data_IF_619858534181
#
_entry.id   IF_619858534181
#
_cell.length_a   1.000
_cell.length_b   1.000
_cell.length_c   1.000
_cell.angle_alpha   90.00
_cell.angle_beta   90.00
_cell.angle_gamma   90.00
#
_symmetry.space_group_name_H-M   'P 1'
#
loop_
_entity.id
_entity.type
_entity.pdbx_description
1 polymer ?
#
# COMPACT_ATOMS: atom_id res chain seq x y z
N UNK A 1 16.75 1.45 18.94
CA UNK A 1 17.25 0.63 18.84
C UNK A 1 16.22 -0.54 17.95
N UNK A 2 16.62 -1.16 16.85
CA UNK A 2 15.95 -1.96 16.53
C UNK A 2 15.48 -1.25 14.96
N UNK A 3 15.86 -2.22 13.71
CA UNK A 3 15.39 -3.69 13.44
C UNK A 3 17.07 -4.06 13.08
N UNK A 4 17.00 -5.08 13.25
CA UNK A 4 18.33 -6.14 12.77
C UNK A 4 17.82 -7.18 12.41
N UNK A 5 18.91 -7.35 11.23
CA UNK A 5 19.27 -8.63 9.80
C UNK A 5 19.78 -9.70 10.88
N UNK A 6 19.65 -10.88 10.40
CA UNK A 6 20.37 -11.92 10.66
C UNK A 6 21.01 -12.59 9.88
N UNK A 7 22.50 -12.95 10.03
CA UNK A 7 23.30 -13.85 8.95
C UNK A 7 23.89 -14.74 9.65
N UNK A 8 23.74 -16.45 8.92
CA UNK A 8 24.07 -17.71 9.45
C UNK A 8 25.90 -16.97 8.72
N UNK A 9 26.77 -17.84 9.83
CA UNK A 9 28.06 -17.73 10.34
C UNK A 9 28.67 -18.72 9.28
N UNK A 10 27.86 -19.58 9.22
CA UNK A 10 28.31 -20.94 8.64
C UNK A 10 28.21 -21.26 6.47
N UNK A 11 28.97 -20.29 6.01
CA UNK A 11 30.16 -20.87 4.31
C UNK A 11 31.19 -20.39 4.40
N UNK A 12 32.16 -21.83 4.81
CA UNK A 12 33.36 -21.17 4.16
C UNK A 12 33.76 -21.00 2.74
N UNK A 13 34.71 -19.93 3.00
CA UNK A 13 35.32 -19.48 1.82
C UNK A 13 36.19 -20.92 0.95
N UNK A 14 36.53 -20.82 -0.08
CA UNK A 14 37.51 -21.70 -0.86
C UNK A 14 38.71 -21.10 -0.58
N UNK A 15 40.16 -21.43 -0.65
CA UNK A 15 41.54 -21.37 -0.63
C UNK A 15 41.91 -20.20 -1.37
N UNK A 16 42.90 -19.78 -1.43
CA UNK A 16 43.48 -18.79 -2.43
C UNK A 16 44.92 -20.16 -3.30
N UNK A 17 44.74 -19.43 -4.28
CA UNK A 17 46.12 -20.38 -4.82
C UNK A 17 46.48 -18.53 -5.94
N UNK A 18 48.02 -18.60 -6.33
CA UNK A 18 48.67 -17.66 -6.87
C UNK A 18 49.99 -18.58 -7.63
N UNK A 19 50.38 -18.06 -8.09
CA UNK A 19 50.38 -17.66 -9.12
C UNK A 19 50.86 -18.34 -10.61
N UNK A 20 50.24 -18.08 -11.90
CA UNK A 20 51.20 -18.46 -12.86
C UNK A 20 51.42 -17.28 -14.16
N UNK A 21 52.70 -17.07 -15.17
CA UNK A 21 52.72 -15.74 -15.58
C UNK A 21 52.25 -16.23 -17.31
N UNK A 22 52.36 -15.07 -17.95
CA UNK A 22 52.88 -14.47 -19.19
C UNK A 22 51.94 -14.95 -20.34
N UNK A 23 51.52 -13.52 -20.77
CA UNK A 23 51.73 -12.97 -22.12
C UNK A 23 50.49 -13.81 -23.29
N UNK A 24 50.36 -13.15 -24.79
CA UNK A 24 49.88 -11.70 -24.69
C UNK A 24 48.36 -11.92 -25.96
N UNK A 25 48.34 -10.71 -25.95
CA UNK A 25 46.89 -10.03 -26.34
C UNK A 25 47.08 -10.02 -27.78
N UNK A 26 46.34 -10.87 -29.02
CA UNK A 26 46.19 -9.95 -30.41
C UNK A 26 45.51 -9.54 -30.67
N UNK A 27 45.57 -8.33 -31.54
CA UNK A 27 44.73 -7.38 -32.12
C UNK A 27 43.81 -7.73 -32.96
N UNK A 28 42.41 -7.36 -33.13
CA UNK A 28 41.38 -7.58 -34.15
C UNK A 28 41.49 -6.81 -35.61
N UNK A 29 41.34 -6.96 -36.72
CA UNK A 29 41.35 -6.62 -37.82
C UNK A 29 40.15 -6.05 -38.20
N UNK A 30 40.11 -4.94 -38.50
CA UNK A 30 39.09 -3.85 -39.33
C UNK A 30 38.95 -4.52 -41.26
N UNK A 31 38.09 -3.98 -41.22
CA UNK A 31 37.73 -4.35 -43.10
C UNK A 31 37.52 -2.80 -43.75
N UNK A 32 37.79 -3.11 -45.03
CA UNK A 32 38.07 -1.49 -45.72
C UNK A 32 36.56 -1.43 -46.44
N UNK A 33 36.34 -0.16 -46.78
CA UNK A 33 35.35 0.57 -47.32
C UNK A 33 36.06 0.31 -48.83
N UNK A 34 35.42 0.33 -50.17
CA UNK A 34 34.87 0.21 -50.63
C UNK A 34 34.05 0.85 -51.68
N UNK A 35 33.89 1.94 -52.64
CA UNK A 35 33.16 2.80 -53.31
C UNK A 35 32.95 2.55 -54.83
N UNK A 36 31.87 2.33 -55.19
CA UNK A 36 31.30 2.36 -56.95
C UNK A 36 31.78 1.54 -57.44
N UNK A 37 30.44 0.61 -58.14
CA UNK A 37 30.52 1.17 -59.49
C UNK A 37 28.63 0.54 -60.23
N UNK A 38 28.16 1.29 -60.99
CA UNK A 38 26.86 1.27 -61.14
C UNK A 38 26.29 0.69 -62.36
N UNK A 39 24.89 0.46 -62.64
CA UNK A 39 23.89 -0.30 -63.26
C UNK A 39 24.71 -1.24 -64.59
N UNK A 40 23.17 -2.02 -64.79
CA UNK A 40 22.34 -2.73 -65.50
C UNK A 40 21.45 -3.62 -65.66
N UNK A 41 20.32 -3.44 -65.57
CA UNK A 41 19.08 -4.42 -65.88
C UNK A 41 19.61 -5.55 -65.68
N UNK A 42 18.44 -6.39 -64.99
CA UNK A 42 17.88 -8.03 -65.05
C UNK A 42 16.62 -7.66 -63.94
N UNK A 43 15.79 -7.40 -64.61
CA UNK A 43 14.07 -7.40 -64.03
C UNK A 43 13.62 -9.36 -63.52
N UNK A 44 13.63 -9.66 -62.21
CA UNK A 44 13.18 -10.90 -62.36
C UNK A 44 12.09 -10.91 -62.49
N UNK A 45 10.89 -12.61 -62.89
CA UNK A 45 9.72 -12.49 -62.91
C UNK A 45 8.82 -12.28 -62.03
N UNK A 46 7.76 -11.80 -62.15
CA UNK A 46 6.53 -11.87 -61.22
C UNK A 46 5.90 -13.04 -61.15
N UNK A 47 5.60 -13.97 -60.57
CA UNK A 47 5.27 -15.18 -60.02
C UNK A 47 3.70 -14.44 -59.61
N UNK A 48 2.97 -14.86 -60.05
CA UNK A 48 1.51 -14.51 -59.50
C UNK A 48 0.63 -15.96 -59.29
N UNK A 49 0.60 -15.98 -57.34
CA UNK A 49 0.45 -16.28 -56.53
C UNK A 49 -0.38 -16.06 -55.45
N UNK A 50 -1.65 -15.35 -55.99
CA UNK A 50 -2.13 -15.12 -54.41
C UNK A 50 -2.71 -15.85 -53.19
N UNK A 51 -1.82 -16.20 -52.87
CA UNK A 51 -1.51 -16.54 -51.03
C UNK A 51 -2.97 -16.06 -50.19
N UNK A 52 -4.06 -16.38 -50.34
CA UNK A 52 -4.36 -15.67 -49.13
C UNK A 52 -4.23 -15.00 -47.61
N UNK A 53 -3.65 -14.06 -47.28
CA UNK A 53 -3.41 -14.05 -46.00
C UNK A 53 -3.57 -14.69 -45.07
N UNK A 54 -3.46 -15.82 -44.50
CA UNK A 54 -3.44 -16.59 -43.09
C UNK A 54 -4.55 -15.93 -42.26
N UNK A 55 -5.78 -16.19 -41.81
CA UNK A 55 -6.73 -15.64 -41.22
C UNK A 55 -5.75 -16.08 -39.96
N UNK A 56 -5.04 -14.77 -38.98
CA UNK A 56 -4.37 -14.56 -37.59
C UNK A 56 -5.77 -14.86 -36.65
N UNK A 57 -5.78 -16.12 -36.53
CA UNK A 57 -6.80 -16.12 -35.39
C UNK A 57 -7.03 -15.22 -34.35
N UNK A 58 -8.13 -14.57 -33.82
CA UNK A 58 -8.45 -13.70 -33.16
C UNK A 58 -7.38 -13.93 -32.04
N UNK A 59 -6.25 -12.88 -31.77
CA UNK A 59 -5.05 -13.08 -31.09
C UNK A 59 -5.89 -13.62 -29.23
N UNK A 60 -5.32 -14.41 -28.90
CA UNK A 60 -6.19 -14.72 -27.49
C UNK A 60 -5.88 -13.53 -26.58
N UNK A 61 -7.37 -13.29 -26.23
CA UNK A 61 -7.80 -12.62 -25.16
C UNK A 61 -6.32 -11.42 -24.27
N UNK A 62 -5.90 -10.64 -24.65
CA UNK A 62 -5.15 -10.39 -23.25
C UNK A 62 -4.78 -11.02 -22.09
N UNK A 63 -4.02 -11.41 -21.82
CA UNK A 63 -3.82 -12.28 -19.73
C UNK A 63 -4.25 -11.38 -19.25
N UNK A 64 -5.30 -11.51 -18.56
CA UNK A 64 -5.56 -11.01 -17.69
C UNK A 64 -4.70 -10.60 -16.67
N UNK A 65 -3.80 -9.38 -16.51
CA UNK A 65 -3.08 -9.20 -15.68
C UNK A 65 -3.22 -9.58 -14.10
N UNK A 66 -2.66 -10.58 -14.20
CA UNK A 66 -2.43 -10.71 -12.61
C UNK A 66 -1.83 -10.45 -11.70
N UNK A 67 -2.40 -9.56 -10.93
CA UNK A 67 -1.96 -8.74 -9.98
C UNK A 67 -1.67 -10.07 -8.48
N UNK A 68 -0.24 -9.18 -8.43
CA UNK A 68 0.80 -9.83 -7.64
C UNK A 68 0.19 -9.77 -5.64
N UNK A 69 -0.19 -8.38 -5.89
CA UNK A 69 -0.62 -8.18 -4.33
C UNK A 69 -2.41 -8.23 -3.79
N UNK A 70 -3.08 -8.46 -5.50
CA UNK A 70 -4.67 -9.00 -4.90
C UNK A 70 -4.92 -9.41 -6.18
N UNK A 71 -5.03 -10.65 -5.82
CA UNK A 71 -5.38 -12.18 -6.48
C UNK A 71 -6.57 -12.71 -6.52
N UNK A 72 -7.03 -13.34 -7.56
CA UNK A 72 -8.49 -13.50 -7.81
C UNK A 72 -9.19 -14.00 -6.71
N UNK A 73 -8.54 -15.13 -5.60
CA UNK A 73 -9.00 -15.94 -4.81
C UNK A 73 -9.01 -15.13 -3.33
N UNK A 74 -8.09 -13.96 -3.79
CA UNK A 74 -8.27 -12.68 -2.44
C UNK A 74 -9.46 -11.62 -2.83
N UNK A 75 -10.02 -11.49 -3.57
CA UNK A 75 -11.56 -10.88 -4.27
C UNK A 75 -12.27 -11.28 -3.67
N UNK A 76 -12.37 -13.04 -3.39
CA UNK A 76 -13.96 -13.67 -2.69
C UNK A 76 -13.69 -13.05 -1.31
N UNK A 77 -12.48 -13.33 -0.68
CA UNK A 77 -12.64 -13.07 0.91
C UNK A 77 -12.70 -11.54 0.91
N UNK A 78 -12.86 -10.72 0.41
CA UNK A 78 -12.86 -9.22 0.41
C UNK A 78 -14.32 -9.28 0.23
N UNK A 79 -14.95 -9.64 -1.24
CA UNK A 79 -16.55 -9.12 -1.09
C UNK A 79 -17.77 -9.57 0.32
N UNK A 80 -16.91 -10.57 1.05
CA UNK A 80 -17.41 -10.79 2.33
C UNK A 80 -17.62 -9.64 3.42
N UNK A 81 -16.26 -8.97 3.08
CA UNK A 81 -15.91 -7.70 3.92
C UNK A 81 -16.53 -6.19 3.52
N UNK A 82 -17.15 -6.04 2.58
CA UNK A 82 -17.59 -5.24 1.83
C UNK A 82 -18.66 -4.41 2.70
N UNK A 83 -19.45 -5.08 3.48
CA UNK A 83 -20.22 -4.96 4.17
C UNK A 83 -20.19 -3.85 5.77
N UNK A 84 -19.23 -4.65 6.00
CA UNK A 84 -18.40 -3.92 7.33
C UNK A 84 -17.27 -2.78 6.90
N UNK A 85 -16.91 -3.26 6.02
CA UNK A 85 -15.72 -1.80 5.41
C UNK A 85 -17.18 -0.32 5.00
N UNK A 86 -18.15 -0.55 4.61
CA UNK A 86 -19.01 0.40 4.54
C UNK A 86 -19.14 1.14 6.46
N UNK A 87 -19.06 0.54 6.96
CA UNK A 87 -19.98 1.06 8.13
C UNK A 87 -18.47 1.60 8.78
N UNK A 88 -17.47 1.47 8.52
CA UNK A 88 -16.32 2.24 8.53
C UNK A 88 -16.55 3.56 8.01
N UNK A 89 -17.07 3.88 6.49
CA UNK A 89 -17.16 4.99 5.98
C UNK A 89 -18.12 6.02 6.65
N UNK A 90 -19.46 5.13 7.12
CA UNK A 90 -20.30 5.43 7.50
C UNK A 90 -20.27 6.14 9.07
N UNK A 91 -18.96 5.64 9.79
CA UNK A 91 -18.74 6.30 11.03
C UNK A 91 -18.02 7.54 10.92
N UNK A 92 -16.88 7.89 9.87
CA UNK A 92 -16.30 8.72 9.59
C UNK A 92 -17.27 9.72 9.13
N UNK A 93 -18.20 9.53 8.17
CA UNK A 93 -19.33 10.53 7.92
C UNK A 93 -19.89 11.27 9.34
N UNK A 94 -20.63 10.23 10.18
CA UNK A 94 -21.37 10.43 11.25
C UNK A 94 -20.83 11.32 12.16
N UNK A 95 -19.42 11.68 12.34
CA UNK A 95 -18.68 12.27 13.24
C UNK A 95 -20.07 13.84 13.68
N UNK A 96 -20.26 13.73 14.90
CA UNK A 96 -21.35 14.13 15.45
C UNK A 96 -22.10 15.42 15.51
N UNK A 97 -21.83 16.08 14.00
CA UNK A 97 -23.11 16.54 13.61
C UNK A 97 -23.16 15.84 11.97
N UNK A 98 -24.15 15.65 11.53
CA UNK A 98 -24.36 15.84 10.56
C UNK A 98 -24.72 16.82 10.00
N UNK A 99 -23.85 17.14 8.60
CA UNK A 99 -23.78 18.11 8.34
C UNK A 99 -25.17 18.39 7.19
N UNK A 100 -25.68 19.46 7.94
CA UNK A 100 -27.05 20.13 7.37
C UNK A 100 -26.97 20.35 5.69
N UNK A 101 -25.93 20.41 5.13
CA UNK A 101 -25.55 20.51 3.88
C UNK A 101 -25.77 19.32 3.39
N UNK A 102 -26.87 19.58 2.39
CA UNK A 102 -27.35 18.65 1.07
C UNK A 102 -26.91 18.85 0.04
N UNK A 103 -25.94 18.68 -0.95
CA UNK A 103 -25.55 18.54 -2.22
C UNK A 103 -26.02 18.01 -2.58
N UNK A 104 -25.76 18.48 -4.16
CA UNK A 104 -26.67 17.75 -5.05
C UNK A 104 -25.90 16.43 -5.71
N UNK A 105 -26.81 15.01 -5.01
CA UNK A 105 -26.85 13.89 -5.91
C UNK A 105 -27.96 13.73 -6.99
N UNK A 106 -27.51 12.70 -7.37
CA UNK A 106 -29.06 12.58 -8.82
C UNK A 106 -29.75 11.60 -8.57
N UNK A 107 -30.12 11.53 -7.34
CA UNK A 107 -31.52 10.17 -6.87
C UNK A 107 -31.97 10.67 -5.64
N UNK A 108 -33.27 10.95 -6.15
CA UNK A 108 -34.27 11.55 -5.16
C UNK A 108 -34.85 10.99 -4.56
N UNK A 109 -34.90 11.42 -2.93
CA UNK A 109 -35.21 10.56 -1.70
C UNK A 109 -36.98 10.77 -1.61
N UNK A 110 -37.43 12.47 -1.18
CA UNK A 110 -38.64 12.76 -1.33
C UNK A 110 -38.56 14.80 -1.34
N UNK A 111 -39.74 14.99 -0.87
CA UNK A 111 -40.36 16.81 -1.00
C UNK A 111 -39.97 17.07 0.73
N UNK A 112 -40.04 18.36 0.51
CA UNK A 112 -39.83 18.76 2.12
C UNK A 112 -40.65 20.34 2.07
N UNK A 113 -41.09 20.59 2.72
CA UNK A 113 -41.98 21.98 2.30
C UNK A 113 -40.68 22.91 2.26
N UNK A 114 -40.68 23.96 1.52
CA UNK A 114 -39.50 25.12 1.89
C UNK A 114 -39.86 25.73 2.76
N UNK A 115 -38.60 26.26 3.62
CA UNK A 115 -39.48 26.85 4.56
C UNK A 115 -38.28 28.23 4.48
N UNK A 116 -37.96 29.66 4.46
CA UNK A 116 -37.21 30.86 4.52
C UNK A 116 -36.22 30.56 4.78
N UNK A 117 -34.75 30.79 4.28
CA UNK A 117 -33.59 30.38 4.22
C UNK A 117 -33.22 29.03 3.23
N UNK A 118 -34.05 28.42 2.88
CA UNK A 118 -33.75 27.61 2.09
C UNK A 118 -33.27 28.06 0.69
N UNK A 119 -32.44 27.43 -0.25
CA UNK A 119 -31.75 27.89 -1.15
C UNK A 119 -32.98 27.86 -2.09
N UNK A 120 -33.39 28.74 -3.04
CA UNK A 120 -34.50 28.94 -4.20
C UNK A 120 -34.63 27.93 -5.43
N UNK A 121 -33.15 27.78 -6.20
CA UNK A 121 -33.03 27.23 -6.84
C UNK A 121 -33.20 25.82 -6.73
N UNK A 122 -33.72 25.38 -5.76
CA UNK A 122 -33.63 23.97 -5.09
C UNK A 122 -35.51 23.41 -5.18
N UNK A 123 -35.99 24.19 -5.61
CA UNK A 123 -37.53 24.30 -5.15
C UNK A 123 -37.77 23.76 -6.87
N UNK A 124 -39.28 22.82 -6.89
CA UNK A 124 -39.71 22.37 -8.06
C UNK A 124 -40.55 22.94 -8.31
N UNK A 125 -40.48 23.63 -9.59
CA UNK A 125 -41.66 23.80 -10.21
C UNK A 125 -42.96 23.34 -10.53
N UNK A 126 -42.33 22.09 -10.70
CA UNK A 126 -43.63 21.46 -11.34
C UNK A 126 -43.91 20.73 -10.04
N UNK A 127 -43.81 20.77 -8.81
CA UNK A 127 -44.12 19.95 -7.81
C UNK A 127 -45.46 21.20 -7.18
N UNK A 128 -44.94 22.51 -7.02
CA UNK A 128 -45.63 24.00 -7.01
C UNK A 128 -46.81 23.92 -8.38
N UNK A 129 -46.64 23.95 -9.25
CA UNK A 129 -47.48 23.77 -10.32
C UNK A 129 -48.91 22.59 -10.37
N UNK A 130 -48.63 21.36 -9.18
CA UNK A 130 -49.79 20.72 -8.74
C UNK A 130 -50.43 21.09 -7.53
N UNK A 131 -49.93 21.73 -6.48
CA UNK A 131 -49.93 21.41 -5.09
C UNK A 131 -49.81 23.04 -4.86
N UNK A 132 -49.85 23.99 -5.61
CA UNK A 132 -49.36 25.41 -4.92
C UNK A 132 -48.98 25.94 -3.77
N UNK A 133 -48.32 24.54 -3.33
CA UNK A 133 -46.97 24.67 -2.18
C UNK A 133 -45.41 24.41 -2.92
N UNK A 134 -44.65 25.23 -2.02
CA UNK A 134 -43.26 25.14 -2.24
C UNK A 134 -42.53 23.93 -1.65
N UNK A 135 -42.45 22.95 -2.77
CA UNK A 135 -41.51 22.00 -2.34
C UNK A 135 -40.19 22.24 -2.95
N UNK A 136 -39.22 21.32 -1.77
CA UNK A 136 -37.37 21.70 -2.24
C UNK A 136 -37.32 19.80 -2.55
N UNK A 137 -36.44 19.44 -3.52
CA UNK A 137 -35.87 18.04 -3.98
C UNK A 137 -34.99 17.96 -3.27
N UNK A 138 -35.12 16.75 -2.18
CA UNK A 138 -34.06 16.29 -1.49
C UNK A 138 -33.60 15.47 -2.51
N UNK A 139 -31.88 15.33 -2.03
CA UNK A 139 -31.13 14.32 -2.95
C UNK A 139 -30.52 13.48 -1.72
N UNK A 140 -30.60 11.97 -1.98
CA UNK A 140 -29.29 11.48 -1.02
C UNK A 140 -27.71 11.82 -1.67
N UNK A 141 -27.48 12.52 -0.70
CA UNK A 141 -26.00 12.40 -0.72
C UNK A 141 -25.41 11.33 -0.23
N UNK A 142 -24.81 10.75 -1.47
CA UNK A 142 -23.49 9.36 -1.40
C UNK A 142 -22.23 10.35 -1.09
N UNK A 143 -22.24 10.29 0.11
CA UNK A 143 -21.11 11.32 0.57
C UNK A 143 -19.41 10.29 0.30
N UNK A 144 -18.56 11.17 -0.53
CA UNK A 144 -17.43 10.06 -0.63
C UNK A 144 -16.40 10.75 0.46
N UNK A 145 -16.09 9.42 0.72
CA UNK A 145 -14.67 9.69 2.34
C UNK A 145 -13.36 9.92 1.16
N UNK A 146 -12.67 10.51 1.70
CA UNK A 146 -11.51 10.26 1.03
C UNK A 146 -10.26 9.41 2.10
N UNK A 147 -10.02 8.23 1.47
CA UNK A 147 -9.05 7.55 2.49
C UNK A 147 -7.43 7.96 2.20
N UNK A 148 -6.82 7.91 3.25
CA UNK A 148 -5.36 7.97 2.48
C UNK A 148 -4.58 7.01 3.47
N UNK A 149 -3.94 6.34 2.16
CA UNK A 149 -3.20 5.06 3.09
C UNK A 149 -1.65 5.52 2.77
N UNK A 150 -0.65 5.69 4.31
CA UNK A 150 0.70 6.06 3.98
C UNK A 150 1.18 4.25 4.06
N UNK A 151 2.08 4.52 3.29
CA UNK A 151 2.88 2.97 3.51
C UNK A 151 4.18 2.91 3.52
N UNK A 152 5.12 2.64 4.40
CA UNK A 152 6.20 2.59 4.83
C UNK A 152 7.10 1.61 3.89
N UNK A 153 8.25 1.78 2.82
CA UNK A 153 8.47 1.07 2.07
C UNK A 153 10.03 1.19 2.68
N UNK A 154 11.01 0.91 3.78
CA UNK A 154 12.35 1.23 4.04
C UNK A 154 12.57 0.17 4.10
N UNK A 155 14.21 0.08 4.66
CA UNK A 155 14.92 -1.12 4.51
C UNK A 155 14.45 -2.01 5.53
N UNK A 156 14.08 -1.74 6.67
CA UNK A 156 13.04 -2.12 7.64
C UNK A 156 12.47 -3.33 7.04
N UNK A 157 11.20 -2.91 6.38
CA UNK A 157 9.99 -3.49 5.66
C UNK A 157 10.55 -4.18 4.54
N UNK A 158 11.75 -4.72 4.24
CA UNK A 158 12.65 -5.56 3.38
C UNK A 158 12.41 -6.99 4.14
N UNK A 159 12.46 -7.37 5.91
CA UNK A 159 12.78 -7.84 6.27
C UNK A 159 11.33 -9.22 5.74
N UNK A 160 12.08 -10.94 6.03
CA UNK A 160 11.11 -11.63 5.19
C UNK A 160 11.34 -12.03 3.63
N UNK A 161 11.87 -11.25 3.08
CA UNK A 161 11.85 -11.27 1.65
C UNK A 161 12.64 -11.97 1.00
N UNK A 162 13.20 -11.82 -0.26
CA UNK A 162 14.07 -12.59 -1.04
C UNK A 162 15.20 -12.73 -0.76
N UNK A 163 16.32 -11.68 0.18
CA UNK A 163 17.13 -11.87 0.70
C UNK A 163 17.15 -12.99 2.28
N UNK A 164 16.42 -13.53 2.87
CA UNK A 164 16.17 -13.91 3.93
C UNK A 164 15.37 -15.41 3.66
N UNK A 165 15.32 -15.64 1.95
CA UNK A 165 14.80 -16.92 1.86
C UNK A 165 16.05 -18.44 1.76
N UNK A 166 15.68 -19.22 2.63
CA UNK A 166 16.59 -20.29 3.06
C UNK A 166 17.30 -19.92 4.66
N UNK A 167 17.33 -18.75 4.99
CA UNK A 167 17.76 -17.79 6.12
C UNK A 167 16.97 -18.09 7.26
N UNK A 168 15.75 -18.09 7.26
CA UNK A 168 14.54 -18.33 8.27
C UNK A 168 13.63 -19.77 7.82
N UNK A 169 13.43 -20.04 9.07
CA UNK A 169 13.04 -21.90 9.31
C UNK A 169 11.41 -21.59 8.53
N UNK A 170 10.47 -20.72 8.45
CA UNK A 170 9.99 -20.45 7.73
C UNK A 170 9.89 -19.36 6.36
N UNK A 171 8.72 -19.91 5.06
CA UNK A 171 8.72 -19.20 4.24
C UNK A 171 7.61 -17.95 4.09
N UNK A 172 8.19 -17.20 5.32
CA UNK A 172 6.93 -16.29 5.23
C UNK A 172 6.33 -14.99 4.07
N UNK A 173 5.90 -14.41 4.06
CA UNK A 173 5.43 -13.00 3.04
C UNK A 173 6.47 -11.67 3.92
N UNK A 174 7.09 -11.07 2.74
CA UNK A 174 8.26 -10.04 3.28
C UNK A 174 7.08 -8.91 3.88
N UNK A 175 7.08 -8.34 5.18
CA UNK A 175 6.82 -6.81 6.03
C UNK A 175 6.43 -5.89 4.95
N UNK A 176 7.02 -5.79 3.45
CA UNK A 176 6.75 -4.83 2.66
C UNK A 176 5.55 -5.51 1.42
N UNK A 177 5.55 -6.72 1.40
CA UNK A 177 4.42 -7.60 0.23
C UNK A 177 3.55 -7.36 0.91
N UNK A 178 3.60 -7.29 2.56
CA UNK A 178 2.67 -7.72 3.73
C UNK A 178 1.55 -6.72 3.82
N UNK A 179 2.13 -5.27 3.62
CA UNK A 179 1.89 -4.00 3.39
C UNK A 179 1.36 -3.52 2.57
N UNK A 180 1.89 -4.21 1.32
CA UNK A 180 0.95 -4.18 -0.21
C UNK A 180 -0.25 -5.08 -0.08
N UNK A 181 -0.49 -5.95 0.45
CA UNK A 181 -1.50 -7.00 0.59
C UNK A 181 -2.20 -6.44 0.68
N UNK A 182 -2.03 -5.65 2.42
CA UNK A 182 -3.26 -4.61 2.79
C UNK A 182 -3.46 -3.47 2.35
N UNK A 183 -2.89 -2.90 1.59
CA UNK A 183 -2.97 -1.64 0.92
C UNK A 183 -3.57 -2.00 -0.96
N UNK A 184 -3.48 -2.55 -1.07
CA UNK A 184 -4.35 -3.04 -2.34
C UNK A 184 -5.14 -3.52 -2.34
N UNK A 185 -5.75 -4.26 -0.81
CA UNK A 185 -7.19 -4.93 -0.10
C UNK A 185 -8.02 -3.50 -0.04
N UNK A 186 -7.61 -3.05 0.75
CA UNK A 186 -8.36 -1.67 1.66
C UNK A 186 -8.53 -0.78 0.53
N UNK A 187 -7.61 -0.39 -0.45
CA UNK A 187 -7.97 0.41 -1.39
C UNK A 187 -9.07 -0.42 -2.57
N UNK A 188 -8.70 -1.49 -2.87
CA UNK A 188 -10.51 -2.48 -3.83
C UNK A 188 -11.46 -1.98 -2.81
N UNK A 189 -11.64 -2.21 -1.67
CA UNK A 189 -12.76 -2.18 -0.42
C UNK A 189 -13.29 -0.75 -0.69
N UNK A 190 -12.51 0.31 -0.23
CA UNK A 190 -12.62 1.70 -0.73
C UNK A 190 -12.96 2.01 -1.94
N UNK A 191 -12.36 1.68 -3.32
CA UNK A 191 -13.33 1.72 -4.57
C UNK A 191 -14.87 0.98 -5.12
N UNK A 192 -14.87 0.06 -4.24
CA UNK A 192 -15.35 -0.67 -5.00
C UNK A 192 -16.91 -0.20 -4.31
N UNK A 193 -16.36 0.63 -2.68
CA UNK A 193 -17.99 1.35 -2.34
C UNK A 193 -18.10 2.91 -2.62
N UNK A 194 -17.54 3.45 -3.16
CA UNK A 194 -17.27 4.22 -4.58
C UNK A 194 -16.54 5.41 -3.66
N UNK A 195 -15.80 5.46 -2.64
CA UNK A 195 -14.62 6.13 -1.86
C UNK A 195 -13.20 6.78 -2.46
N UNK A 196 -12.72 7.37 -2.29
CA UNK A 196 -11.57 8.27 -3.49
C UNK A 196 -10.55 7.64 -2.32
N UNK A 197 -9.51 6.89 -2.75
CA UNK A 197 -8.21 6.41 -2.07
C UNK A 197 -6.90 7.28 -2.81
N UNK A 198 -5.95 7.91 -1.86
CA UNK A 198 -4.96 7.95 -1.82
C UNK A 198 -3.92 7.37 -1.48
N UNK A 199 -3.03 6.85 -1.98
CA UNK A 199 -1.62 6.12 -1.58
C UNK A 199 -0.18 7.10 -1.42
N UNK A 200 0.34 6.59 -0.33
CA UNK A 200 1.33 7.61 -0.17
C UNK A 200 2.76 6.72 -0.29
N UNK A 201 3.56 6.39 -0.83
CA UNK A 201 4.63 5.58 -0.30
C UNK A 201 6.01 6.39 0.54
N UNK A 202 6.92 5.72 1.13
CA UNK A 202 7.35 6.51 1.97
C UNK A 202 8.93 6.01 2.53
N UNK A 203 9.75 6.51 2.65
CA UNK A 203 11.16 5.96 3.62
C UNK A 203 11.77 6.90 4.16
N UNK A 204 12.31 7.23 4.24
CA UNK A 204 13.42 8.83 4.37
C UNK A 204 12.73 9.95 4.06
N UNK A 205 12.03 10.32 3.38
CA UNK A 205 11.62 11.11 2.29
C UNK A 205 10.31 10.54 1.58
N UNK A 206 9.03 11.45 1.18
CA UNK A 206 7.96 10.82 0.42
C UNK A 206 8.51 10.67 -0.82
N UNK A 207 8.01 9.28 -0.82
CA UNK A 207 8.93 8.12 -2.53
C UNK A 207 7.51 8.39 -3.32
N UNK A 208 6.40 8.56 -3.28
CA UNK A 208 5.27 8.50 -4.29
C UNK A 208 3.99 8.99 -3.74
N UNK A 209 3.29 9.87 -4.28
CA UNK A 209 2.12 10.28 -3.94
C UNK A 209 0.86 9.87 -5.04
N UNK A 210 0.22 9.13 -4.81
CA UNK A 210 -1.17 9.26 -5.59
C UNK A 210 -2.43 9.77 -5.00
N UNK A 211 -2.65 11.07 -5.96
CA UNK A 211 -3.57 11.59 -5.30
C UNK A 211 -5.15 11.06 -5.69
N UNK A 212 -6.42 11.47 -4.27
CA UNK A 212 -7.45 10.87 -3.51
C UNK A 212 -7.93 10.70 -5.45
N UNK A 213 -8.52 8.95 -5.68
CA UNK A 213 -9.25 8.72 -6.87
C UNK A 213 -10.67 7.52 -6.21
N UNK A 214 -10.97 7.70 -7.02
CA UNK A 214 -12.39 6.46 -6.77
C UNK A 214 -13.09 5.39 -7.43
N UNK A 215 -11.85 5.18 -8.59
CA UNK A 215 -12.74 4.42 -10.05
C UNK A 215 -11.18 3.01 -9.97
N UNK A 216 -11.92 2.25 -11.05
CA UNK A 216 -11.23 1.18 -11.19
C UNK A 216 -10.19 1.15 -12.47
N UNK A 217 -9.67 2.76 -12.94
CA UNK A 217 -8.82 2.38 -13.36
C UNK A 217 -7.49 3.04 -12.35
N UNK A 218 -8.25 4.07 -11.71
CA UNK A 218 -7.27 4.51 -10.39
C UNK A 218 -6.60 2.96 -9.44
N UNK A 219 -7.53 2.45 -8.95
CA UNK A 219 -7.22 1.07 -8.33
C UNK A 219 -5.84 0.60 -9.41
N UNK A 220 -6.23 0.33 -10.53
CA UNK A 220 -5.15 -0.25 -11.11
C UNK A 220 -3.82 0.67 -11.22
N UNK A 221 -3.68 1.80 -11.25
CA UNK A 221 -2.54 3.13 -11.02
C UNK A 221 -2.18 2.86 -9.89
N UNK A 222 -2.49 2.58 -9.15
CA UNK A 222 -2.56 1.56 -7.12
C UNK A 222 -2.17 0.71 -7.13
N UNK A 223 -1.80 -0.06 -7.86
CA UNK A 223 -1.95 -1.45 -7.93
C UNK A 223 -0.21 -2.09 -9.01
N UNK A 224 -0.55 -0.61 -9.78
CA UNK A 224 1.06 -0.52 -10.77
C UNK A 224 1.85 0.00 -9.61
N UNK A 225 1.46 0.86 -9.14
CA UNK A 225 2.58 1.70 -8.08
C UNK A 225 3.06 0.74 -6.88
N UNK A 226 2.85 -0.34 -6.29
CA UNK A 226 2.84 -1.26 -5.30
C UNK A 226 3.69 -2.15 -6.27
N UNK A 227 3.88 -2.73 -7.36
CA UNK A 227 4.43 -3.95 -8.04
C UNK A 227 5.98 -3.38 -8.36
N UNK A 228 5.98 -2.42 -8.71
CA UNK A 228 7.45 -1.52 -9.13
C UNK A 228 8.16 -1.44 -8.11
N UNK A 229 7.64 -1.44 -6.60
CA UNK A 229 8.59 -0.84 -5.48
C UNK A 229 9.42 -2.13 -4.93
N UNK A 230 10.59 -1.55 -4.41
CA UNK A 230 11.79 -2.15 -3.69
C UNK A 230 11.70 -1.77 -2.18
N UNK A 231 12.25 -2.24 -1.29
CA UNK A 231 12.43 -1.71 0.20
C UNK A 231 13.38 0.08 -0.64
N UNK A 232 13.10 0.75 0.09
CA UNK A 232 13.90 2.03 -0.04
C UNK A 232 15.02 2.14 1.48
N UNK A 233 15.56 3.57 1.58
CA UNK A 233 16.31 3.82 2.69
C UNK A 233 15.51 3.49 3.90
N UNK A 234 16.48 4.32 5.24
CA UNK A 234 16.05 4.69 6.18
C UNK A 234 14.57 4.97 6.70
N UNK A 235 13.84 4.72 7.86
CA UNK A 235 12.90 5.44 7.82
C UNK A 235 12.42 6.75 8.79
N UNK A 236 11.55 7.60 8.39
CA UNK A 236 11.44 8.77 9.33
C UNK A 236 9.90 9.32 9.80
N UNK A 237 9.08 8.25 10.10
CA UNK A 237 7.94 8.46 9.87
C UNK A 237 7.61 9.62 10.48
N UNK A 238 7.73 10.42 11.89
CA UNK A 238 7.33 11.81 12.06
C UNK A 238 7.49 12.50 11.36
N UNK A 239 8.45 12.62 10.39
CA UNK A 239 9.03 13.62 9.73
C UNK A 239 8.01 13.60 8.16
N UNK A 240 7.76 12.04 8.19
CA UNK A 240 6.64 12.06 6.79
C UNK A 240 4.92 12.22 7.31
N UNK A 241 5.15 11.79 8.66
CA UNK A 241 3.50 12.62 9.07
C UNK A 241 3.59 14.27 8.07
N UNK A 242 4.55 14.77 9.18
CA UNK A 242 4.63 16.37 8.32
C UNK A 242 4.68 16.50 7.06
N UNK A 243 5.72 16.17 6.51
CA UNK A 243 5.50 16.16 4.97
C UNK A 243 4.02 15.91 3.94
N UNK A 244 3.58 14.84 4.51
CA UNK A 244 2.24 13.94 4.05
C UNK A 244 1.19 15.17 4.42
N UNK A 245 1.27 15.96 5.52
CA UNK A 245 0.14 16.82 6.21
C UNK A 245 -0.79 17.93 5.20
N UNK A 246 0.43 18.61 4.28
CA UNK A 246 -0.20 19.55 3.42
C UNK A 246 -1.22 19.11 2.07
N UNK A 247 -0.86 17.76 1.80
CA UNK A 247 -1.01 17.27 0.68
C UNK A 247 -2.50 16.73 0.91
N UNK A 248 -2.59 16.14 2.31
CA UNK A 248 -4.21 15.87 2.83
C UNK A 248 -5.60 16.86 2.38
N UNK A 249 -5.69 17.32 1.51
CA UNK A 249 -6.65 18.68 1.73
C UNK A 249 -8.20 18.48 2.35
N UNK A 250 -8.62 17.22 2.27
CA UNK A 250 -9.74 16.67 3.17
C UNK A 250 -9.50 16.18 4.43
N UNK A 251 -10.57 16.39 5.82
CA UNK A 251 -10.62 15.16 6.25
C UNK A 251 -10.78 13.72 5.77
N UNK A 252 -11.07 12.75 6.32
CA UNK A 252 -11.17 11.57 5.77
C UNK A 252 -10.50 10.47 6.88
N UNK A 253 -10.36 9.72 6.19
CA UNK A 253 -9.80 8.31 7.31
C UNK A 253 -8.45 8.18 6.52
N UNK A 254 -7.09 8.09 7.45
CA UNK A 254 -6.08 8.19 7.28
C UNK A 254 -5.60 6.63 7.99
N UNK A 255 -4.83 6.19 7.02
CA UNK A 255 -4.15 4.84 7.65
C UNK A 255 -3.05 4.83 6.76
N UNK A 256 -2.39 4.45 8.40
CA UNK A 256 -0.69 4.53 8.11
C UNK A 256 -0.18 3.09 8.33
N UNK A 257 0.43 2.21 7.41
CA UNK A 257 1.16 0.89 7.77
C UNK A 257 2.50 0.85 7.71
N UNK A 258 3.21 0.91 8.89
CA UNK A 258 4.62 0.71 9.08
C UNK A 258 5.23 -0.32 10.37
N UNK A 259 6.03 -1.11 10.30
CA UNK A 259 6.63 -1.07 11.79
C UNK A 259 6.49 -0.59 12.74
N UNK A 260 6.42 0.84 12.15
CA UNK A 260 5.92 1.71 13.66
C UNK A 260 7.79 1.82 14.75
N UNK A 261 9.19 1.49 14.29
CA UNK A 261 10.02 1.15 14.86
C UNK A 261 10.52 2.49 15.08
N UNK A 262 9.70 3.30 15.98
CA UNK A 262 10.25 4.76 16.17
C UNK A 262 9.87 5.13 17.97
N UNK A 263 10.63 6.45 18.13
CA UNK A 263 10.18 7.27 19.28
C UNK A 263 8.33 7.12 18.92
N UNK A 264 7.73 6.38 20.34
CA UNK A 264 6.13 6.60 20.30
C UNK A 264 5.95 7.94 20.31
N UNK A 265 5.97 8.39 21.11
CA UNK A 265 5.76 10.20 21.56
C UNK A 265 6.00 10.80 20.41
N UNK A 266 7.11 10.71 19.52
CA UNK A 266 6.97 12.10 18.66
C UNK A 266 6.41 11.46 17.36
N UNK A 267 5.82 10.26 16.76
CA UNK A 267 4.63 9.74 16.11
C UNK A 267 3.46 10.15 16.25
N UNK A 268 2.91 10.16 17.56
CA UNK A 268 1.82 10.71 18.33
C UNK A 268 1.47 12.12 18.17
N UNK A 269 2.21 12.86 18.23
CA UNK A 269 2.54 14.22 18.88
C UNK A 269 2.45 14.45 16.58
N UNK A 270 3.21 13.79 16.11
CA UNK A 270 2.78 14.05 14.52
C UNK A 270 1.53 13.92 13.72
N UNK A 271 0.72 12.91 14.70
CA UNK A 271 -0.41 12.37 14.40
C UNK A 271 -1.48 13.74 15.10
N UNK A 272 -1.16 14.22 16.03
CA UNK A 272 -1.91 15.04 16.72
C UNK A 272 -2.39 16.08 15.76
N UNK A 273 -1.79 16.63 14.26
CA UNK A 273 -2.43 17.33 14.35
C UNK A 273 -3.40 17.17 13.37
N UNK A 274 -3.31 15.67 12.59
CA UNK A 274 -4.45 15.11 11.81
C UNK A 274 -5.74 14.79 12.71
N UNK A 275 -5.71 14.48 13.90
CA UNK A 275 -7.27 14.73 15.04
C UNK A 275 -7.53 15.87 14.92
N UNK A 276 -6.66 17.19 15.07
CA UNK A 276 -6.98 18.26 15.17
C UNK A 276 -7.99 18.83 14.04
N UNK A 277 -7.70 18.15 12.91
CA UNK A 277 -8.53 18.56 11.27
C UNK A 277 -9.49 17.33 11.40
N UNK A 278 -10.06 16.42 12.50
CA UNK A 278 -10.76 16.15 12.49
C UNK A 278 -10.43 14.26 11.48
N UNK A 279 -9.51 14.05 11.24
CA UNK A 279 -9.10 12.80 10.71
C UNK A 279 -9.32 11.74 11.71
N UNK A 280 -10.01 10.61 11.19
CA UNK A 280 -9.59 9.37 11.88
C UNK A 280 -8.57 8.54 11.31
N UNK A 281 -7.95 8.05 12.18
CA UNK A 281 -6.90 7.53 12.11
C UNK A 281 -6.35 5.77 12.49
N UNK A 282 -5.89 5.30 11.57
CA UNK A 282 -5.73 4.13 11.68
C UNK A 282 -4.58 3.07 11.37
N UNK A 283 -3.89 2.83 12.53
CA UNK A 283 -2.49 2.42 12.51
C UNK A 283 -2.22 1.02 12.16
N UNK A 284 -1.79 0.40 11.50
CA UNK A 284 -1.53 -1.22 11.42
C UNK A 284 0.24 -0.81 11.57
N UNK A 285 0.73 -1.68 12.83
CA UNK A 285 2.26 -2.42 12.76
C UNK A 285 2.36 -3.69 12.11
N UNK A 286 2.96 -3.65 11.07
CA UNK A 286 3.69 -4.93 10.32
C UNK A 286 4.84 -5.44 11.25
N UNK A 287 4.87 -6.66 11.93
CA UNK A 287 6.44 -7.07 11.91
C UNK A 287 6.29 -8.28 11.35
N UNK A 288 7.70 -8.71 11.47
CA UNK A 288 7.50 -10.34 10.99
C UNK A 288 7.77 -11.03 12.26
N UNK A 289 7.08 -12.08 12.40
CA UNK A 289 7.22 -13.29 13.32
C UNK A 289 8.35 -13.71 14.10
N UNK A 290 9.37 -13.38 12.96
CA UNK A 290 11.13 -13.60 13.92
C UNK A 290 11.53 -12.22 14.11
N UNK A 291 10.85 -11.41 13.81
CA UNK A 291 11.34 -10.05 14.55
C UNK A 291 10.23 -9.96 16.00
N UNK A 292 8.95 -10.50 15.79
CA UNK A 292 8.29 -10.20 17.43
C UNK A 292 8.59 -11.49 18.27
N UNK A 293 9.14 -12.24 17.93
CA UNK A 293 9.70 -13.80 18.38
C UNK A 293 11.27 -14.28 17.91
N UNK A 294 12.37 -13.93 18.45
CA UNK A 294 13.48 -14.44 17.86
C UNK A 294 13.29 -15.61 17.37
N UNK A 295 13.78 -15.78 16.18
CA UNK A 295 13.77 -17.37 15.76
C UNK A 295 15.03 -18.15 16.67
N UNK A 296 14.82 -19.60 16.54
CA UNK A 296 15.65 -20.43 17.50
C UNK A 296 17.22 -20.99 16.86
N UNK A 297 17.96 -19.59 16.57
CA UNK A 297 19.29 -19.91 15.73
C UNK A 297 19.94 -20.16 17.03
N UNK A 298 21.52 -21.07 16.90
CA UNK A 298 22.58 -21.22 17.52
C UNK A 298 23.76 -19.87 18.01
N UNK A 299 23.74 -19.80 16.56
CA UNK A 299 24.51 -18.02 16.83
C UNK A 299 24.40 -17.34 15.68
N UNK A 300 23.85 -16.04 15.60
CA UNK A 300 23.18 -15.19 14.32
C UNK A 300 24.16 -13.78 14.77
N UNK A 301 24.49 -13.30 13.49
CA UNK A 301 25.18 -11.90 13.32
C UNK A 301 23.76 -11.20 13.48
N UNK A 302 23.14 -10.57 14.13
CA UNK A 302 22.16 -9.37 13.99
C UNK A 302 23.11 -7.77 13.28
N UNK A 303 22.03 -7.65 11.93
CA UNK A 303 22.64 -6.60 11.46
C UNK A 303 21.72 -5.27 11.74
N UNK A 304 21.54 -4.14 12.24
CA UNK A 304 21.35 -2.95 12.12
C UNK A 304 20.92 -2.81 11.35
N UNK A 305 19.72 -2.48 10.32
CA UNK A 305 19.22 -2.27 9.09
C UNK A 305 19.59 -1.02 8.94
N UNK A 306 19.15 -0.21 9.94
CA UNK A 306 19.82 1.31 9.48
C UNK A 306 20.91 1.98 9.75
N UNK A 307 22.00 1.38 10.10
CA UNK A 307 22.94 1.73 10.49
C UNK A 307 23.99 0.69 10.04
N UNK A 308 23.83 -0.74 9.82
CA UNK A 308 24.64 -1.81 9.53
C UNK A 308 25.21 -2.12 10.73
N UNK A 309 25.43 -1.66 12.05
CA UNK A 309 26.35 -2.65 12.87
C UNK A 309 25.61 -3.80 13.26
N UNK A 310 26.87 -4.03 13.93
CA UNK A 310 27.01 -5.85 13.99
C UNK A 310 27.16 -6.35 15.05
N UNK A 311 25.95 -7.00 15.96
CA UNK A 311 26.64 -7.58 17.26
C UNK A 311 25.92 -8.90 16.60
N UNK A 312 27.26 -10.05 17.22
CA UNK A 312 27.37 -11.27 17.02
C UNK A 312 26.35 -12.28 18.34
N UNK A 313 25.57 -12.52 18.39
CA UNK A 313 25.02 -12.74 19.75
C UNK A 313 24.26 -14.25 19.77
N UNK A 314 24.09 -15.25 20.58
CA UNK A 314 23.19 -16.64 20.42
C UNK A 314 21.93 -15.57 20.98
N UNK A 315 20.48 -15.87 19.99
CA UNK A 315 19.21 -15.58 20.11
C UNK A 315 18.85 -15.93 21.98
N UNK A 316 18.98 -16.88 22.17
CA UNK A 316 18.54 -17.40 23.45
C UNK A 316 18.97 -16.60 24.22
N UNK A 317 20.33 -15.97 24.51
CA UNK A 317 21.23 -15.22 25.93
C UNK A 317 20.34 -13.94 25.91
N UNK A 318 19.57 -13.49 24.74
CA UNK A 318 19.39 -12.17 24.62
C UNK A 318 17.49 -12.05 24.67
N UNK A 319 17.09 -13.37 24.45
CA UNK A 319 15.73 -13.54 24.26
C UNK A 319 14.79 -12.74 25.15
N UNK A 320 15.12 -12.82 26.79
CA UNK A 320 14.00 -12.63 27.44
C UNK A 320 14.17 -11.27 27.60
N UNK A 321 15.41 -10.56 27.65
CA UNK A 321 15.69 -8.93 27.16
C UNK A 321 14.74 -8.48 25.90
N UNK A 322 15.11 -8.85 25.12
CA UNK A 322 14.18 -8.45 23.97
C UNK A 322 12.58 -8.77 24.01
N UNK A 323 12.26 -9.74 23.92
CA UNK A 323 10.86 -9.95 24.54
C UNK A 323 10.28 -9.16 25.13
N UNK A 324 11.00 -8.64 26.64
CA UNK A 324 10.22 -8.04 27.42
C UNK A 324 10.27 -5.82 27.10
N UNK A 325 11.46 -5.88 26.07
CA UNK A 325 11.58 -5.02 25.18
C UNK A 325 10.24 -4.04 24.32
N UNK A 326 10.53 -5.29 23.22
CA UNK A 326 9.49 -5.23 22.21
C UNK A 326 7.92 -4.59 22.65
N UNK A 327 7.79 -6.28 23.58
CA UNK A 327 6.66 -5.95 24.36
C UNK A 327 5.68 -4.79 25.27
N UNK A 328 7.03 -4.22 26.20
CA UNK A 328 6.83 -3.04 26.10
C UNK A 328 6.53 -1.80 24.98
N UNK A 329 7.53 -1.78 24.31
CA UNK A 329 7.32 -0.85 22.84
C UNK A 329 6.01 -1.04 22.30
N UNK A 330 5.24 -2.15 22.10
CA UNK A 330 3.91 -2.66 21.51
C UNK A 330 2.54 -2.02 22.55
N UNK A 331 2.88 -2.21 23.83
CA UNK A 331 2.71 -1.59 24.85
C UNK A 331 2.33 0.06 24.93
N UNK A 332 3.42 0.49 24.56
CA UNK A 332 3.37 2.03 24.52
C UNK A 332 2.78 2.65 23.44
N UNK A 333 3.30 2.17 22.48
CA UNK A 333 2.29 2.27 20.75
C UNK A 333 0.75 2.15 21.11
N UNK A 334 0.30 1.06 21.95
CA UNK A 334 -1.04 0.42 21.71
C UNK A 334 -1.99 1.63 23.20
N UNK A 335 -1.25 2.08 23.89
CA UNK A 335 -1.49 2.89 24.78
C UNK A 335 -1.22 4.55 24.65
N UNK A 336 -0.72 5.00 23.85
CA UNK A 336 -1.03 6.36 23.09
C UNK A 336 -1.83 6.32 22.14
N UNK A 337 -2.37 5.28 21.19
CA UNK A 337 -3.05 5.17 20.52
C UNK A 337 -4.58 5.13 21.15
N UNK A 338 -4.81 4.56 21.87
CA UNK A 338 -5.74 4.64 22.52
C UNK A 338 -6.41 5.71 23.88
N UNK A 339 -5.43 6.75 24.11
CA UNK A 339 -5.46 7.43 24.65
C UNK A 339 -6.12 8.94 23.58
N UNK A 340 -5.72 8.52 22.49
CA UNK A 340 -5.83 9.49 21.57
C UNK A 340 -6.87 8.83 21.14
N UNK A 341 -8.01 7.58 20.70
CA UNK A 341 -8.79 7.56 20.27
C UNK A 341 -7.88 7.08 18.92
N UNK A 342 -7.02 6.58 18.57
CA UNK A 342 -6.56 6.15 17.54
C UNK A 342 -6.58 3.88 17.04
N UNK A 343 -7.08 3.89 16.38
CA UNK A 343 -7.40 2.39 15.92
C UNK A 343 -5.89 1.85 15.95
N UNK A 344 -5.63 1.16 16.73
CA UNK A 344 -4.08 0.51 16.52
C UNK A 344 -4.70 -1.08 15.97
N UNK A 345 -3.55 -1.93 15.60
CA UNK A 345 -3.77 -3.05 14.77
C UNK A 345 -2.41 -3.18 14.91
N UNK A 346 -2.18 -4.35 15.88
CA UNK A 346 -0.27 -5.30 15.95
C UNK A 346 -0.96 -6.50 15.05
N UNK A 347 -0.37 -6.88 13.77
CA UNK A 347 -0.28 -7.31 13.30
C UNK A 347 1.59 -8.13 12.74
N UNK A 348 1.21 -9.54 12.70
CA UNK A 348 2.06 -10.36 12.33
C UNK A 348 2.24 -10.92 10.88
N UNK A 349 3.38 -10.99 10.14
CA UNK A 349 3.28 -11.46 8.68
C UNK A 349 2.66 -12.89 8.48
N UNK A 350 2.80 -13.73 9.87
CA UNK A 350 2.31 -15.04 10.10
C UNK A 350 0.65 -15.37 9.96
N UNK A 351 -0.01 -14.44 10.31
CA UNK A 351 -1.32 -14.45 10.13
C UNK A 351 -1.86 -13.81 8.70
N UNK A 352 -2.65 -14.33 7.65
CA UNK A 352 -3.13 -14.09 6.29
C UNK A 352 -3.66 -12.59 6.85
N UNK A 353 -3.26 -11.36 5.72
CA UNK A 353 -4.06 -10.21 5.82
C UNK A 353 -5.49 -10.27 5.75
N UNK A 354 -5.82 -11.19 5.13
CA UNK A 354 -7.51 -11.09 4.93
C UNK A 354 -8.12 -11.25 5.91
N UNK A 355 -7.33 -11.94 7.10
CA UNK A 355 -7.81 -12.81 7.97
C UNK A 355 -7.90 -10.96 9.31
N UNK A 356 -6.75 -10.79 9.63
CA UNK A 356 -6.68 -9.34 10.32
C UNK A 356 -7.85 -8.41 9.77
N UNK A 357 -7.55 -8.21 8.53
CA UNK A 357 -8.57 -6.96 7.84
C UNK A 357 -10.12 -7.28 8.20
N UNK A 358 -10.35 -8.72 8.39
CA UNK A 358 -11.83 -9.50 8.77
C UNK A 358 -11.91 -9.14 10.18
N UNK A 359 -11.16 -9.13 11.25
CA UNK A 359 -11.32 -9.24 12.75
C UNK A 359 -11.04 -7.53 12.73
N UNK A 360 -10.20 -6.98 12.11
CA UNK A 360 -10.37 -5.57 12.31
C UNK A 360 -12.00 -5.01 11.79
N UNK A 361 -12.33 -5.08 10.39
CA UNK A 361 -13.50 -4.75 10.10
C UNK A 361 -14.98 -4.99 10.97
N UNK A 362 -14.80 -5.93 11.31
CA UNK A 362 -15.91 -7.09 12.08
C UNK A 362 -15.76 -6.08 13.72
N UNK A 363 -14.93 -6.20 14.66
CA UNK A 363 -14.37 -5.64 15.71
C UNK A 363 -15.33 -3.94 15.69
N UNK A 364 -14.97 -3.36 14.42
CA UNK A 364 -15.42 -1.87 14.21
C UNK A 364 -16.52 -1.67 13.66
N UNK A 365 -17.59 -2.70 12.86
CA UNK A 365 -18.68 -2.76 13.37
C UNK A 365 -19.27 -3.01 14.32
N UNK A 366 -19.13 -3.34 15.48
CA UNK A 366 -19.72 -3.93 16.70
C UNK A 366 -19.81 -2.80 17.55
N UNK A 367 -18.90 -1.80 17.22
CA UNK A 367 -18.65 -0.38 18.13
C UNK A 367 -19.95 0.39 18.03
#
# INVERSE_FOLDING_TARGET
MFPWRARNSQVRAPARRGPNQGAPVKPRPVPPLLSGATLTDRVPPVISGFARPAVIPPGLPPRRKEWTHLRPKDLKALKNLLFAARIIVEGVHSGRHKSPYRGASPEFIDYREYNPGDEIRTIDWKAYARTDRYFIKLFEKETEMNCYILVDKSASMSYGGEAYRGLLPTHDVSKLDYAFFLTAALAYLMVKQGDKVSVSLFDSRLVRHLRPGGTFPHLYEILNALERQKAGERTAISRILEEAYPLFRRRGLLIVISDFLDEPETIFRALDRYRHRHFEILLFQVLHQYEFELPPFERVKFVDAETGETIASRPADIRTSYDAEMRNFIRALSANARARNIDYNFVTTETPYSEVLRKYLLSRSSR
#
